data_IF_373679199058
#
_entry.id   IF_373679199058
#
_cell.length_a   1.000
_cell.length_b   1.000
_cell.length_c   1.000
_cell.angle_alpha   90.00
_cell.angle_beta   90.00
_cell.angle_gamma   90.00
#
_symmetry.space_group_name_H-M   'P 1'
#
loop_
_entity.id
_entity.type
_entity.pdbx_description
1 polymer ?
#
# COMPACT_ATOMS: atom_id res chain seq x y z
N UNK A 1 -4.92 9.35 -6.81
CA UNK A 1 -4.56 10.52 -6.79
C UNK A 1 -5.49 11.18 -7.85
N UNK A 2 -5.09 10.78 -9.21
CA UNK A 2 -5.90 11.28 -10.31
C UNK A 2 -8.05 10.68 -10.24
N UNK A 3 -7.70 9.51 -10.23
CA UNK A 3 -8.80 8.74 -9.77
C UNK A 3 -9.85 9.40 -8.93
N UNK A 4 -9.47 10.07 -8.06
CA UNK A 4 -10.39 10.22 -7.23
C UNK A 4 -10.10 11.64 -7.32
N UNK A 5 -9.75 12.77 -8.42
CA UNK A 5 -10.50 14.36 -8.21
C UNK A 5 -11.64 13.72 -9.59
N UNK A 6 -11.40 13.11 -10.53
CA UNK A 6 -12.40 12.89 -11.23
C UNK A 6 -13.84 11.93 -11.40
N UNK A 7 -13.70 11.37 -10.05
CA UNK A 7 -15.07 10.66 -9.95
C UNK A 7 -16.08 11.04 -8.51
N UNK A 8 -17.10 11.13 -9.00
CA UNK A 8 -18.11 11.63 -8.35
C UNK A 8 -18.72 10.75 -7.12
N UNK A 9 -18.49 11.85 -6.07
CA UNK A 9 -18.82 10.37 -4.65
C UNK A 9 -19.96 10.25 -5.02
N UNK A 10 -20.99 10.82 -5.41
CA UNK A 10 -22.51 10.04 -6.10
C UNK A 10 -22.68 9.09 -6.50
N UNK A 11 -21.51 8.48 -7.14
CA UNK A 11 -21.39 7.29 -8.39
C UNK A 11 -20.29 6.44 -7.60
N UNK A 12 -19.95 6.98 -6.57
CA UNK A 12 -19.30 5.34 -5.78
C UNK A 12 -19.69 5.30 -5.32
N UNK A 13 -20.47 6.16 -4.09
CA UNK A 13 -21.32 5.67 -2.49
C UNK A 13 -21.61 4.33 -2.92
N UNK A 14 -22.39 4.02 -3.33
CA UNK A 14 -23.20 2.50 -3.29
C UNK A 14 -22.38 1.38 -3.92
N UNK A 15 -21.02 1.66 -4.35
CA UNK A 15 -20.16 0.48 -4.81
C UNK A 15 -18.82 0.40 -3.87
N UNK A 16 -18.54 1.34 -2.96
CA UNK A 16 -17.44 1.25 -2.21
C UNK A 16 -17.53 0.26 -1.53
N UNK A 17 -18.50 0.01 -0.52
CA UNK A 17 -18.68 -1.79 -0.14
C UNK A 17 -18.09 -2.78 -0.47
N UNK A 18 -18.70 -2.93 -1.37
CA UNK A 18 -18.52 -4.38 -2.26
C UNK A 18 -16.99 -4.04 -2.80
N UNK A 19 -16.67 -2.66 -3.14
CA UNK A 19 -15.46 -2.77 -3.81
C UNK A 19 -14.45 -3.01 -2.97
N UNK A 20 -14.33 -2.34 -1.48
CA UNK A 20 -13.57 -2.50 -1.05
C UNK A 20 -13.40 -4.39 0.11
N UNK A 21 -14.39 -4.92 -0.20
CA UNK A 21 -14.21 -6.08 0.00
C UNK A 21 -13.51 -7.63 -0.87
N UNK A 22 -13.98 -6.75 -2.19
CA UNK A 22 -13.57 -7.23 -3.34
C UNK A 22 -12.08 -6.35 -3.58
N UNK A 23 -11.69 -5.58 -3.31
CA UNK A 23 -10.50 -5.62 -3.58
C UNK A 23 -9.30 -5.99 -1.83
N UNK A 24 -9.81 -6.01 -0.55
CA UNK A 24 -8.98 -7.07 -0.06
C UNK A 24 -8.90 -8.67 -0.13
N UNK A 25 -10.29 -9.13 -0.72
CA UNK A 25 -10.45 -10.33 -0.11
C UNK A 25 -9.89 -11.32 -2.11
N UNK A 26 -10.07 -10.86 -2.91
CA UNK A 26 -9.66 -10.80 -3.87
C UNK A 26 -7.92 -10.63 -4.43
N UNK A 27 -7.38 -9.83 -3.53
CA UNK A 27 -6.32 -9.17 -4.22
C UNK A 27 -5.56 -10.70 -3.07
N UNK A 28 -6.26 -10.58 -1.41
CA UNK A 28 -5.90 -12.03 -0.96
C UNK A 28 -5.62 -13.51 -1.30
N UNK A 29 -6.65 -13.77 -2.20
CA UNK A 29 -6.83 -15.17 -2.83
C UNK A 29 -6.22 -15.31 -3.96
N UNK A 30 -6.04 -13.86 -4.83
CA UNK A 30 -5.15 -14.03 -6.40
C UNK A 30 -3.53 -14.36 -5.40
N UNK A 31 -3.06 -13.70 -4.57
CA UNK A 31 -1.33 -13.73 -3.73
C UNK A 31 -1.51 -15.45 -3.61
N UNK A 32 -2.49 -15.59 -2.73
CA UNK A 32 -2.32 -17.02 -1.63
C UNK A 32 -2.29 -18.20 -3.01
N UNK A 33 -3.41 -17.73 -4.02
CA UNK A 33 -2.91 -18.86 -4.89
C UNK A 33 -1.98 -19.11 -6.20
N UNK A 34 -1.10 -17.48 -6.51
CA UNK A 34 0.18 -17.46 -7.15
C UNK A 34 1.00 -17.69 -6.30
N UNK A 35 1.17 -17.85 -5.00
CA UNK A 35 2.25 -17.61 -4.09
C UNK A 35 2.02 -19.46 -4.23
N UNK A 36 1.35 -20.13 -3.65
CA UNK A 36 1.13 -21.46 -3.99
C UNK A 36 1.68 -22.16 -5.59
N UNK A 37 1.18 -21.58 -6.53
CA UNK A 37 1.33 -22.07 -7.76
C UNK A 37 3.10 -21.64 -7.54
N UNK A 38 3.67 -20.64 -7.02
CA UNK A 38 5.29 -20.55 -7.24
C UNK A 38 6.21 -21.43 -6.26
N UNK A 39 5.24 -21.75 -5.55
CA UNK A 39 6.00 -22.48 -3.94
C UNK A 39 6.47 -23.69 -4.68
N UNK A 40 5.11 -24.15 -5.80
CA UNK A 40 4.72 -25.71 -6.18
C UNK A 40 5.85 -25.83 -7.37
N UNK A 41 6.43 -25.21 -8.12
CA UNK A 41 7.36 -25.23 -9.27
C UNK A 41 8.72 -25.16 -8.46
N UNK A 42 8.52 -23.88 -7.79
CA UNK A 42 10.14 -23.56 -7.39
C UNK A 42 10.97 -25.00 -7.01
N UNK A 43 10.67 -25.92 -6.48
CA UNK A 43 11.75 -26.99 -6.03
C UNK A 43 11.90 -27.66 -7.67
N UNK A 44 11.03 -27.78 -8.45
CA UNK A 44 11.30 -28.35 -10.00
C UNK A 44 12.23 -27.50 -10.77
N UNK A 45 12.46 -26.35 -10.65
CA UNK A 45 13.30 -25.23 -10.91
C UNK A 45 15.24 -25.59 -9.93
N UNK A 46 14.69 -26.22 -9.10
CA UNK A 46 16.11 -26.32 -7.98
C UNK A 46 16.79 -24.69 -7.22
N UNK A 47 14.75 -24.21 -7.21
CA UNK A 47 14.92 -23.32 -5.98
C UNK A 47 14.37 -23.32 -4.58
N UNK A 48 14.95 -23.61 -3.17
CA UNK A 48 14.16 -23.54 -2.39
C UNK A 48 13.63 -22.34 -1.92
N UNK A 49 12.48 -22.05 -1.85
CA UNK A 49 11.45 -20.92 -1.39
C UNK A 49 11.12 -20.80 -0.04
N UNK A 50 11.28 -20.26 0.80
CA UNK A 50 9.92 -20.51 2.03
C UNK A 50 8.82 -20.03 1.48
N UNK A 51 7.59 -20.55 1.28
CA UNK A 51 6.18 -19.96 1.54
C UNK A 51 5.94 -18.27 1.50
N UNK A 52 6.63 -17.81 2.30
CA UNK A 52 5.90 -15.95 2.28
C UNK A 52 7.14 -15.92 1.97
N UNK A 53 7.90 -15.89 1.05
CA UNK A 53 9.23 -15.19 0.11
C UNK A 53 8.22 -15.29 -1.31
N UNK A 54 7.47 -16.63 -1.18
CA UNK A 54 6.83 -16.83 -2.88
C UNK A 54 5.48 -16.12 -2.58
N UNK A 55 4.81 -15.97 -1.35
CA UNK A 55 3.71 -14.87 -1.31
C UNK A 55 4.26 -13.53 -1.23
N UNK A 56 5.28 -13.29 -0.46
CA UNK A 56 6.06 -11.55 -1.04
C UNK A 56 5.71 -11.57 -2.48
N UNK A 57 6.66 -12.05 -3.32
CA UNK A 57 6.41 -11.83 -4.98
C UNK A 57 4.88 -12.36 -5.38
N UNK A 58 3.96 -12.62 -4.97
CA UNK A 58 2.70 -12.87 -5.41
C UNK A 58 2.10 -11.72 -4.91
N UNK A 59 2.21 -11.11 -3.91
CA UNK A 59 1.48 -9.84 -3.33
C UNK A 59 1.89 -8.51 -4.29
N UNK A 60 3.18 -8.70 -4.74
CA UNK A 60 3.78 -7.67 -5.44
C UNK A 60 2.92 -7.37 -6.75
N UNK A 61 2.95 -8.60 -6.95
CA UNK A 61 2.33 -9.00 -8.68
C UNK A 61 0.83 -8.57 -8.91
N UNK A 62 0.05 -8.44 -7.10
CA UNK A 62 -1.51 -8.86 -7.18
C UNK A 62 -2.17 -7.50 -7.63
N UNK A 63 -1.33 -6.05 -7.50
CA UNK A 63 -1.72 -5.19 -8.42
C UNK A 63 -1.92 -5.23 -9.98
N UNK A 64 -3.56 -4.41 -10.31
CA UNK A 64 -3.98 -4.70 -11.41
C UNK A 64 -4.11 -3.15 -11.61
N UNK A 65 -3.47 -2.99 -13.15
CA UNK A 65 -3.56 -1.59 -13.79
C UNK A 65 -4.59 -1.82 -14.35
N UNK A 66 -5.60 -1.36 -14.31
CA UNK A 66 -7.08 -0.68 -14.95
C UNK A 66 -6.32 0.21 -16.45
N UNK A 67 -5.80 1.13 -15.84
CA UNK A 67 -5.33 2.41 -16.76
C UNK A 67 -4.99 1.97 -18.49
N UNK A 68 -4.43 1.04 -18.36
CA UNK A 68 -3.61 0.56 -19.14
C UNK A 68 -4.93 -0.34 -20.10
N UNK A 69 -5.59 -1.38 -19.82
CA UNK A 69 -6.73 -1.47 -20.17
C UNK A 69 -7.77 -0.32 -20.68
N UNK A 70 -8.23 0.35 -20.05
CA UNK A 70 -8.92 1.70 -20.55
C UNK A 70 -8.33 2.46 -21.21
N UNK A 71 -7.22 2.20 -22.15
CA UNK A 71 -6.66 2.66 -23.11
C UNK A 71 -7.05 1.72 -24.44
N UNK A 72 -6.54 0.64 -24.42
CA UNK A 72 -7.07 -0.02 -25.42
C UNK A 72 -8.68 -0.39 -25.86
N UNK A 73 -9.64 0.06 -24.41
CA UNK A 73 -11.14 0.02 -24.74
C UNK A 73 -11.53 1.21 -25.34
N UNK A 74 -11.15 2.29 -24.95
CA UNK A 74 -11.43 3.52 -25.52
C UNK A 74 -10.97 3.22 -26.96
N UNK A 75 -9.59 3.18 -27.54
CA UNK A 75 -9.33 2.83 -28.67
C UNK A 75 -9.69 2.09 -29.43
N UNK A 76 -10.48 0.59 -29.31
CA UNK A 76 -11.29 0.05 -29.80
C UNK A 76 -12.90 0.80 -30.17
N UNK A 77 -13.61 1.67 -29.90
CA UNK A 77 -14.40 2.28 -29.70
C UNK A 77 -15.93 1.97 -29.47
N UNK A 78 -15.71 0.54 -28.61
CA UNK A 78 -16.58 -0.08 -28.06
C UNK A 78 -17.44 0.94 -26.41
N UNK A 79 -18.47 1.75 -27.28
CA UNK A 79 -19.18 2.49 -26.01
C UNK A 79 -19.02 2.02 -24.74
N UNK A 80 -18.15 2.02 -23.51
CA UNK A 80 -17.81 1.62 -22.38
C UNK A 80 -19.52 2.52 -21.77
N UNK A 81 -20.20 1.35 -20.90
CA UNK A 81 -21.32 1.42 -20.06
C UNK A 81 -20.87 2.58 -19.21
N UNK A 82 -21.75 3.60 -19.10
CA UNK A 82 -20.80 4.52 -18.16
C UNK A 82 -21.06 4.18 -16.76
N UNK A 83 -21.43 2.89 -16.28
CA UNK A 83 -21.27 2.11 -15.28
C UNK A 83 -19.95 1.24 -14.97
N UNK A 84 -19.29 0.67 -16.28
CA UNK A 84 -17.97 -0.21 -16.11
C UNK A 84 -16.81 0.81 -15.88
N UNK A 85 -16.93 2.32 -15.90
CA UNK A 85 -15.06 3.16 -15.42
C UNK A 85 -15.38 3.03 -14.15
N UNK A 86 -16.27 3.64 -13.86
CA UNK A 86 -15.94 3.99 -12.09
C UNK A 86 -15.93 2.76 -11.07
N UNK A 87 -16.76 1.64 -11.99
CA UNK A 87 -16.43 0.90 -10.75
C UNK A 87 -14.58 0.02 -11.31
N UNK A 88 -14.18 -0.23 -12.33
CA UNK A 88 -13.22 -0.79 -12.49
C UNK A 88 -11.97 0.35 -12.17
N UNK A 89 -12.27 1.68 -11.67
CA UNK A 89 -11.19 2.68 -11.27
C UNK A 89 -11.28 2.37 -9.97
N UNK A 90 -12.35 2.03 -9.10
CA UNK A 90 -12.57 1.58 -8.01
C UNK A 90 -11.49 0.61 -7.37
N UNK A 91 -11.85 -0.84 -8.35
CA UNK A 91 -11.57 -1.82 -8.71
C UNK A 91 -10.08 -1.71 -8.14
N UNK A 92 -9.18 -1.75 -9.62
CA UNK A 92 -7.93 -1.03 -9.66
C UNK A 92 -7.50 -0.12 -8.35
N UNK A 93 -7.75 0.87 -8.35
CA UNK A 93 -7.54 2.06 -7.36
C UNK A 93 -7.57 1.78 -5.50
N UNK A 94 -8.14 0.35 -5.39
CA UNK A 94 -8.62 0.03 -4.07
C UNK A 94 -7.30 -1.94 -3.95
N UNK A 95 -7.25 -2.41 -4.91
CA UNK A 95 -6.61 -3.26 -5.03
C UNK A 95 -4.36 -2.61 -4.66
N UNK A 96 -4.36 -1.54 -5.43
CA UNK A 96 -3.18 -0.85 -5.32
C UNK A 96 -2.36 -0.81 -3.99
N UNK A 97 -3.58 0.16 -2.76
CA UNK A 97 -3.43 0.20 -1.45
C UNK A 97 -2.79 -1.40 -1.09
N UNK A 98 -3.75 -2.60 -1.04
CA UNK A 98 -4.03 -3.79 -0.72
C UNK A 98 -2.19 -4.56 -1.24
N UNK A 99 -2.30 -4.38 -2.47
CA UNK A 99 -0.90 -5.37 -2.69
C UNK A 99 0.31 -4.39 -1.89
N UNK A 100 0.25 -2.76 -1.97
CA UNK A 100 1.32 -2.41 -1.04
C UNK A 100 1.09 -3.00 0.34
N UNK A 101 0.29 -3.16 0.75
CA UNK A 101 0.53 -2.91 2.44
C UNK A 101 0.81 -4.55 2.78
N UNK A 102 0.06 -5.61 1.82
CA UNK A 102 0.35 -6.69 1.78
C UNK A 102 1.82 -7.18 1.79
N UNK A 103 2.55 -6.22 1.05
CA UNK A 103 4.19 -6.66 0.72
C UNK A 103 4.72 -5.81 1.72
N UNK A 104 4.60 -4.84 2.09
CA UNK A 104 5.16 -4.05 3.16
C UNK A 104 4.94 -4.80 4.64
N UNK A 105 4.02 -5.68 5.16
CA UNK A 105 3.64 -6.58 6.07
C UNK A 105 4.80 -7.50 6.11
N UNK A 106 4.82 -8.49 4.43
CA UNK A 106 5.51 -9.99 4.51
C UNK A 106 6.87 -9.25 4.44
N UNK A 107 7.20 -8.03 3.91
CA UNK A 107 8.58 -7.72 3.83
C UNK A 107 8.78 -7.65 5.37
N UNK A 108 8.21 -7.34 6.46
CA UNK A 108 8.38 -6.50 7.97
C UNK A 108 8.52 -8.31 8.79
N UNK A 109 7.60 -9.24 8.39
CA UNK A 109 7.79 -10.63 8.57
C UNK A 109 9.40 -11.08 8.29
N UNK A 110 9.56 -11.13 6.95
CA UNK A 110 10.94 -11.76 6.75
C UNK A 110 11.96 -10.96 6.86
N UNK A 111 12.01 -10.03 7.22
CA UNK A 111 13.39 -8.61 7.83
C UNK A 111 13.38 -8.97 9.82
N UNK A 112 12.37 -9.48 10.37
CA UNK A 112 12.10 -9.32 11.31
C UNK A 112 13.02 -9.87 12.18
N UNK A 113 13.41 -10.13 13.61
CA UNK A 113 14.03 -10.84 14.30
C UNK A 113 13.12 -12.47 14.61
N UNK A 114 11.75 -12.15 14.48
CA UNK A 114 10.99 -13.58 14.73
C UNK A 114 10.62 -13.82 13.29
N UNK A 115 11.46 -14.10 12.49
CA UNK A 115 11.45 -14.96 11.21
C UNK A 115 11.33 -16.27 11.59
N UNK A 116 9.87 -16.82 11.85
CA UNK A 116 9.38 -18.33 11.32
C UNK A 116 8.20 -18.33 12.01
N UNK A 117 7.90 -17.52 12.96
CA UNK A 117 5.98 -17.63 13.39
C UNK A 117 5.25 -16.65 13.34
N UNK A 118 4.91 -16.64 12.29
CA UNK A 118 3.32 -15.68 12.21
C UNK A 118 2.52 -15.74 12.17
N UNK A 119 1.71 -15.81 13.69
CA UNK A 119 0.39 -15.83 13.85
C UNK A 119 -0.26 -14.96 13.13
N UNK A 120 -1.06 -15.41 11.57
CA UNK A 120 -1.96 -14.91 10.62
C UNK A 120 -3.00 -14.32 11.41
N UNK A 121 -3.31 -14.59 12.42
CA UNK A 121 -4.42 -14.07 12.86
C UNK A 121 -3.89 -12.27 13.42
N UNK A 122 -2.20 -12.22 13.79
CA UNK A 122 -2.09 -10.92 14.20
C UNK A 122 -1.58 -10.33 12.66
N UNK A 123 -1.15 -10.79 11.71
CA UNK A 123 -0.96 -10.78 10.53
C UNK A 123 -2.14 -9.64 10.17
N UNK A 124 -3.69 -10.51 9.88
CA UNK A 124 -4.81 -9.91 9.53
C UNK A 124 -5.31 -8.84 10.33
N UNK A 125 -5.04 -8.74 11.38
CA UNK A 125 -5.48 -7.55 12.76
C UNK A 125 -4.54 -6.60 12.17
N UNK A 126 -2.94 -6.36 11.89
CA UNK A 126 -2.39 -5.62 11.62
C UNK A 126 -2.61 -4.60 10.46
N UNK A 127 -3.01 -5.80 9.41
CA UNK A 127 -3.77 -5.42 7.71
C UNK A 127 -4.88 -4.11 7.94
N UNK A 128 -6.18 -5.12 9.06
CA UNK A 128 -7.23 -4.09 8.96
C UNK A 128 -6.60 -2.53 9.76
N UNK A 129 -6.47 -2.95 10.82
CA UNK A 129 -5.51 -2.01 12.04
C UNK A 129 -4.89 -0.41 10.57
N UNK A 130 -4.23 -0.66 10.39
CA UNK A 130 -3.30 -0.17 8.66
C UNK A 130 -4.50 -0.05 8.03
N UNK A 131 -5.42 -0.15 7.52
CA UNK A 131 -6.22 0.21 6.36
C UNK A 131 -7.10 1.45 7.15
N UNK A 132 -7.47 0.94 8.22
CA UNK A 132 -8.41 1.86 9.18
C UNK A 132 -8.02 3.10 9.60
N UNK A 133 -6.74 3.34 10.37
CA UNK A 133 -5.47 4.18 10.51
C UNK A 133 -5.45 4.90 9.09
N UNK A 134 -4.68 4.86 7.65
CA UNK A 134 -4.88 4.98 6.87
C UNK A 134 -5.83 5.73 6.05
N UNK A 135 -7.38 5.07 6.14
CA UNK A 135 -8.42 5.20 5.79
C UNK A 135 -8.52 6.69 6.28
N UNK A 136 -8.52 7.03 7.67
CA UNK A 136 -8.97 7.77 8.74
C UNK A 136 -8.05 9.25 8.68
N UNK A 137 -6.53 9.19 8.64
CA UNK A 137 -5.38 9.91 8.35
C UNK A 137 -5.30 10.91 7.36
N UNK A 138 -5.95 9.20 5.97
CA UNK A 138 -5.98 10.53 4.32
C UNK A 138 -6.93 10.78 4.47
N UNK A 139 -8.19 10.74 5.05
CA UNK A 139 -9.59 11.47 4.87
C UNK A 139 -9.45 12.97 5.69
N UNK A 140 -9.03 12.91 6.75
CA UNK A 140 -8.18 13.94 7.90
C UNK A 140 -7.38 15.09 7.32
N UNK A 141 -6.11 14.38 6.22
CA UNK A 141 -5.51 15.10 5.85
C UNK A 141 -5.92 15.76 4.62
N UNK A 142 -7.00 14.95 3.50
CA UNK A 142 -7.41 15.42 2.47
C UNK A 142 -7.95 16.82 2.69
N UNK A 143 -9.21 16.83 4.19
CA UNK A 143 -10.17 17.79 4.55
C UNK A 143 -9.64 18.81 4.62
N UNK A 144 -8.37 18.54 5.68
CA UNK A 144 -7.30 19.98 5.91
C UNK A 144 -7.02 20.88 4.54
N UNK A 145 -6.40 19.90 3.57
CA UNK A 145 -6.05 20.50 2.03
C UNK A 145 -6.87 21.35 1.41
N UNK A 146 -8.31 20.57 1.56
CA UNK A 146 -9.28 21.06 1.37
C UNK A 146 -9.59 22.48 1.83
N UNK A 147 -9.77 23.04 3.12
CA UNK A 147 -9.88 23.76 4.29
C UNK A 147 -8.99 24.69 3.55
N UNK A 148 -7.38 24.46 3.75
CA UNK A 148 -6.42 25.36 3.83
C UNK A 148 -6.40 26.27 2.62
N UNK A 149 -6.78 25.31 1.33
CA UNK A 149 -7.29 26.12 -0.17
C UNK A 149 -8.09 27.00 -0.27
N UNK A 150 -9.09 26.59 0.53
CA UNK A 150 -10.26 27.29 -0.19
C UNK A 150 -9.98 28.75 1.20
N UNK A 151 -8.94 28.64 1.88
CA UNK A 151 -8.91 29.64 3.01
C UNK A 151 -8.19 30.95 2.57
N UNK A 152 -7.45 30.12 1.42
CA UNK A 152 -5.80 31.09 0.75
C UNK A 152 -6.38 31.10 -0.63
N UNK A 153 -6.21 32.71 -0.33
CA UNK A 153 -6.30 33.55 -1.88
C UNK A 153 -4.97 33.37 -2.63
N UNK A 154 -4.57 32.84 -3.11
CA UNK A 154 -3.27 33.09 -3.85
C UNK A 154 -3.42 33.40 -5.19
N UNK A 155 -2.56 34.45 -5.54
CA UNK A 155 -2.19 35.63 -6.51
C UNK A 155 -2.42 34.66 -7.96
N UNK A 156 -1.45 33.14 -8.01
CA UNK A 156 -1.22 32.82 -9.32
C UNK A 156 -1.66 31.34 -8.99
N UNK A 157 -2.37 30.85 -10.06
CA UNK A 157 -3.11 29.55 -10.21
C UNK A 157 -1.92 28.68 -10.05
N UNK A 158 -0.45 28.67 -10.23
CA UNK A 158 0.42 27.26 -10.19
C UNK A 158 0.95 27.43 -8.98
N UNK A 159 0.68 28.23 -7.49
CA UNK A 159 0.71 27.98 -6.46
C UNK A 159 -0.34 27.08 -5.63
N UNK A 160 -1.54 27.10 -6.35
CA UNK A 160 -2.53 25.89 -5.86
C UNK A 160 -1.54 24.61 -5.91
N UNK A 161 -1.30 24.31 -7.27
CA UNK A 161 -0.93 22.93 -8.14
C UNK A 161 0.14 22.60 -6.96
N UNK A 162 1.20 23.47 -6.66
CA UNK A 162 2.36 23.22 -5.66
C UNK A 162 1.70 22.94 -4.03
N UNK A 163 0.83 23.77 -3.42
CA UNK A 163 0.18 23.53 -2.37
C UNK A 163 -0.82 22.27 -2.56
N UNK A 164 -0.80 21.91 -3.36
CA UNK A 164 -1.79 20.63 -3.31
C UNK A 164 -0.48 19.57 -3.73
N UNK A 165 0.29 19.65 -4.29
CA UNK A 165 1.76 18.38 -3.61
C UNK A 165 2.30 18.23 -2.87
N UNK A 166 2.66 19.62 -2.00
CA UNK A 166 2.73 19.31 -0.83
C UNK A 166 1.48 18.64 0.21
N UNK A 167 0.76 19.05 0.07
CA UNK A 167 -0.17 18.09 0.69
C UNK A 167 -0.23 16.58 0.38
N UNK A 168 -0.13 16.30 -0.72
CA UNK A 168 0.03 14.26 -1.14
C UNK A 168 1.01 14.06 -0.42
N UNK A 169 2.42 14.74 -0.80
CA UNK A 169 3.69 14.51 0.11
C UNK A 169 3.54 14.40 1.66
N UNK A 170 2.88 15.58 2.13
CA UNK A 170 2.84 15.49 3.46
C UNK A 170 2.08 14.47 3.73
N UNK A 171 1.01 14.21 2.94
CA UNK A 171 -0.01 12.77 3.39
C UNK A 171 0.78 11.30 3.43
N UNK A 172 1.98 11.42 2.72
CA UNK A 172 2.69 10.33 2.27
C UNK A 172 3.70 9.78 3.83
N UNK A 173 4.34 10.79 3.86
CA UNK A 173 5.59 11.44 4.60
C UNK A 173 4.47 10.97 6.15
N UNK A 174 3.48 11.70 6.73
CA UNK A 174 2.69 10.95 7.74
C UNK A 174 2.52 9.76 7.80
N UNK A 175 1.91 8.82 6.52
CA UNK A 175 1.56 7.99 6.79
C UNK A 175 3.26 6.63 6.55
N UNK A 176 3.39 7.32 5.83
CA UNK A 176 4.76 6.27 5.62
C UNK A 176 5.38 5.98 6.96
N UNK A 177 5.79 4.39 6.74
CA UNK A 177 6.47 3.81 7.71
C UNK A 177 7.44 4.42 8.63
N UNK A 178 7.47 4.83 9.97
CA UNK A 178 8.35 5.29 10.65
C UNK A 178 9.62 4.99 10.75
N UNK A 179 11.10 5.62 9.79
CA UNK A 179 12.04 4.53 9.97
C UNK A 179 12.56 4.50 11.74
N UNK A 180 12.08 5.00 12.50
CA UNK A 180 12.64 5.06 13.82
C UNK A 180 12.88 3.80 14.56
N UNK A 181 12.71 2.38 14.02
CA UNK A 181 12.86 1.43 14.65
C UNK A 181 14.22 1.03 14.00
N UNK A 182 15.23 1.47 12.95
CA UNK A 182 16.43 0.57 12.55
C UNK A 182 17.58 1.30 12.93
N UNK A 183 17.44 2.26 14.59
CA UNK A 183 18.96 2.52 14.59
C UNK A 183 18.93 2.11 15.85
N UNK A 184 17.89 1.65 16.89
CA UNK A 184 18.62 1.06 18.43
C UNK A 184 19.18 0.24 18.52
N UNK A 185 19.71 -0.74 17.11
CA UNK A 185 20.71 -1.65 17.53
C UNK A 185 22.10 -1.67 16.93
N UNK A 186 22.79 -0.73 16.75
CA UNK A 186 23.92 -0.46 16.15
C UNK A 186 24.77 0.54 16.79
N UNK A 187 25.06 0.35 17.76
CA UNK A 187 25.95 0.77 18.75
C UNK A 187 26.96 -0.23 19.12
N UNK A 188 27.93 -0.32 19.08
CA UNK A 188 28.40 -1.45 20.14
C UNK A 188 29.16 -0.94 20.97
N UNK A 189 28.99 -1.15 22.09
CA UNK A 189 29.42 -0.79 23.46
C UNK A 189 31.43 -0.49 23.40
N UNK A 190 31.80 0.17 23.01
CA UNK A 190 33.32 0.26 23.20
C UNK A 190 33.69 -0.05 24.60
N UNK A 191 34.16 -1.26 25.10
CA UNK A 191 34.57 -1.74 26.59
C UNK A 191 35.75 -0.49 26.33
N UNK A 192 35.80 0.38 26.79
CA UNK A 192 37.17 0.94 27.25
C UNK A 192 37.00 0.87 28.70
N UNK A 193 37.97 -0.45 29.10
CA UNK A 193 38.17 -0.31 30.70
C UNK A 193 39.66 -0.65 30.46
N UNK A 194 40.59 0.23 31.24
CA UNK A 194 42.00 -0.06 31.39
C UNK A 194 41.81 -1.10 33.03
N UNK A 195 42.80 -2.11 32.66
CA UNK A 195 43.39 -2.57 33.90
C UNK A 195 44.70 -2.24 34.24
N UNK A 196 44.92 -1.47 35.70
CA UNK A 196 46.21 -1.10 35.77
C UNK A 196 47.18 -2.41 36.46
N UNK A 197 48.36 -2.32 36.20
CA UNK A 197 49.38 -3.02 36.44
C UNK A 197 49.06 -3.53 38.47
N UNK A 198 49.20 -4.82 38.82
CA UNK A 198 49.95 -4.98 39.99
C UNK A 198 50.57 -6.34 40.05
N UNK A 199 51.67 -6.46 40.86
CA UNK A 199 52.01 -7.48 41.07
C UNK A 199 53.37 -8.00 40.16
#
# INVERSE_FOLDING_TARGET
FTGGMDTKVSEIRPIVGPGVVLATVGVLLTALILAGFVWLIAPWIGLEMPFALALLLASTMSSTDSASVFSILRSKKQGLRQHLRPLLELESGSNDPMAYMLTVLLVGVLSGPASGHVDLGVGMLYLVVQLVVGALSGYLIGRLAVWTINRINLVNHSLYVVLLLAFVFFSFAFYGPHPRQRLSGRLPRRTGGRQPQAG
#
